data_IF_057492734942
#
_entry.id   IF_057492734942
#
_cell.length_a   1.000
_cell.length_b   1.000
_cell.length_c   1.000
_cell.angle_alpha   90.00
_cell.angle_beta   90.00
_cell.angle_gamma   90.00
#
_symmetry.space_group_name_H-M   'P 1'
#
loop_
_entity.id
_entity.type
_entity.pdbx_description
1 polymer ?
#
# COMPACT_ATOMS: atom_id res chain seq x y z
N UNK A 1 -16.04 43.81 -37.42
CA UNK A 1 -14.71 42.65 -37.60
C UNK A 1 -13.82 43.35 -36.01
N UNK A 2 -13.95 42.37 -34.96
CA UNK A 2 -12.73 42.73 -33.81
C UNK A 2 -11.61 41.67 -34.61
N UNK A 3 -10.39 41.89 -34.43
CA UNK A 3 -9.37 41.13 -34.64
C UNK A 3 -9.11 40.64 -33.43
N UNK A 4 -9.58 40.09 -32.89
CA UNK A 4 -9.60 39.57 -31.46
C UNK A 4 -7.82 38.66 -31.35
N UNK A 5 -6.40 39.10 -31.14
CA UNK A 5 -5.11 38.65 -31.12
C UNK A 5 -5.32 37.56 -30.57
N UNK A 6 -4.82 36.79 -31.19
CA UNK A 6 -4.12 35.21 -31.19
C UNK A 6 -3.97 34.76 -29.76
N UNK A 7 -2.98 35.67 -29.18
CA UNK A 7 -2.36 35.78 -27.80
C UNK A 7 -3.61 35.78 -26.69
N UNK A 8 -4.71 36.41 -27.10
CA UNK A 8 -5.99 36.55 -26.13
C UNK A 8 -6.97 35.36 -25.61
N UNK A 9 -6.85 34.68 -26.97
CA UNK A 9 -7.07 33.03 -26.98
C UNK A 9 -6.36 32.18 -26.50
N UNK A 10 -5.99 32.11 -26.45
CA UNK A 10 -4.38 31.60 -25.98
C UNK A 10 -4.28 31.67 -24.32
N UNK A 11 -3.84 32.91 -23.88
CA UNK A 11 -4.29 32.96 -22.52
C UNK A 11 -5.89 32.51 -22.10
N UNK A 12 -6.31 32.84 -22.35
CA UNK A 12 -7.90 32.23 -22.10
C UNK A 12 -8.10 30.97 -22.04
N UNK A 13 -7.49 30.15 -23.28
CA UNK A 13 -7.21 28.86 -22.90
C UNK A 13 -6.37 28.05 -21.95
N UNK A 14 -4.91 28.51 -21.69
CA UNK A 14 -4.50 28.35 -20.52
C UNK A 14 -4.95 28.75 -18.86
N UNK A 15 -5.71 29.61 -18.93
CA UNK A 15 -6.67 30.06 -18.17
C UNK A 15 -7.46 29.14 -17.41
N UNK A 16 -8.56 28.38 -18.39
CA UNK A 16 -9.16 27.72 -18.24
C UNK A 16 -8.56 26.39 -18.37
N UNK A 17 -7.65 25.95 -18.89
CA UNK A 17 -7.12 24.65 -18.40
C UNK A 17 -6.58 24.77 -16.75
N UNK A 18 -5.90 25.40 -15.83
CA UNK A 18 -6.08 26.22 -14.92
C UNK A 18 -6.78 25.51 -13.87
N UNK A 19 -8.09 26.22 -14.31
CA UNK A 19 -9.28 26.29 -13.48
C UNK A 19 -9.61 24.93 -13.60
N UNK A 20 -9.45 24.13 -14.90
CA UNK A 20 -10.25 22.55 -14.88
C UNK A 20 -8.91 21.49 -13.90
N UNK A 21 -7.80 21.93 -14.11
CA UNK A 21 -7.21 20.95 -12.77
C UNK A 21 -7.07 21.22 -11.11
N UNK A 22 -7.83 22.35 -11.13
CA UNK A 22 -8.23 23.20 -9.54
C UNK A 22 -9.08 22.32 -9.27
N UNK A 23 -10.00 21.70 -9.45
CA UNK A 23 -11.41 20.51 -9.35
C UNK A 23 -10.94 19.03 -9.11
N UNK A 24 -9.39 19.06 -8.94
CA UNK A 24 -9.12 17.11 -8.50
C UNK A 24 -9.41 16.89 -7.02
N UNK A 25 -10.15 16.78 -7.00
CA UNK A 25 -10.98 16.11 -5.17
C UNK A 25 -9.49 15.17 -5.14
N UNK A 26 -9.10 15.07 -3.67
CA UNK A 26 -7.95 14.19 -3.60
C UNK A 26 -8.49 12.37 -3.54
N UNK A 27 -8.29 11.50 -4.18
CA UNK A 27 -8.91 10.27 -4.28
C UNK A 27 -8.64 9.60 -2.71
N UNK A 28 -9.16 10.22 -2.17
CA UNK A 28 -9.34 9.80 -0.93
C UNK A 28 -9.36 8.11 -1.14
N UNK A 29 -8.54 6.84 -1.20
CA UNK A 29 -8.32 5.93 -1.61
C UNK A 29 -9.42 4.77 -0.13
N UNK A 30 -8.75 6.19 1.15
CA UNK A 30 -9.33 5.38 2.20
C UNK A 30 -11.05 5.42 2.88
N UNK A 31 -11.40 6.80 2.06
CA UNK A 31 -12.97 6.87 1.91
C UNK A 31 -13.76 5.74 2.43
N UNK A 32 -13.92 5.37 3.31
CA UNK A 32 -15.08 4.01 3.69
C UNK A 32 -14.25 2.92 4.10
N UNK A 33 -12.76 2.79 3.71
CA UNK A 33 -12.16 1.39 4.87
C UNK A 33 -12.20 1.88 6.38
N UNK A 34 -12.74 0.73 6.80
CA UNK A 34 -12.41 0.55 8.62
C UNK A 34 -11.36 1.38 8.97
N UNK A 35 -10.92 2.18 9.75
CA UNK A 35 -10.51 2.32 10.67
C UNK A 35 -9.44 1.16 11.29
N UNK A 36 -7.76 1.50 10.95
CA UNK A 36 -7.01 0.52 11.41
C UNK A 36 -7.08 0.42 12.77
N UNK A 37 -7.45 -1.21 13.16
CA UNK A 37 -7.23 -1.40 14.79
C UNK A 37 -6.20 -1.01 15.11
N UNK A 38 -6.42 -0.12 16.25
CA UNK A 38 -5.42 0.19 17.19
C UNK A 38 -5.02 -1.57 17.92
N UNK A 39 -5.63 -2.55 17.62
CA UNK A 39 -5.39 -3.64 18.46
C UNK A 39 -4.76 -4.61 17.08
N UNK A 40 -3.31 -5.64 17.94
CA UNK A 40 -2.69 -6.40 17.02
C UNK A 40 -3.56 -7.96 17.25
N UNK A 41 -3.89 -8.09 16.20
CA UNK A 41 -4.70 -9.38 15.89
C UNK A 41 -3.38 -10.38 15.69
N UNK A 42 -3.46 -11.48 16.76
CA UNK A 42 -2.71 -12.64 16.24
C UNK A 42 -2.66 -13.46 15.43
N UNK A 43 -4.22 -13.73 15.35
CA UNK A 43 -5.19 -14.86 14.47
C UNK A 43 -6.78 -14.37 14.00
N UNK A 44 -7.08 -14.26 12.96
CA UNK A 44 -8.72 -14.16 13.22
C UNK A 44 -8.90 -15.56 11.88
N UNK A 45 -10.24 -15.71 12.58
CA UNK A 45 -10.95 -16.96 11.75
C UNK A 45 -11.82 -15.89 10.68
N UNK A 46 -12.25 -15.00 10.69
CA UNK A 46 -13.30 -14.60 9.92
C UNK A 46 -12.17 -14.10 8.04
N UNK A 47 -11.28 -14.13 8.40
CA UNK A 47 -9.81 -13.82 7.38
C UNK A 47 -8.68 -14.73 7.40
N UNK A 48 -9.10 -16.15 7.54
CA UNK A 48 -8.04 -17.23 7.30
C UNK A 48 -6.73 -16.76 6.16
N UNK A 49 -7.00 -16.40 5.23
CA UNK A 49 -5.81 -15.95 4.30
C UNK A 49 -4.84 -14.74 4.87
N UNK A 50 -5.50 -13.98 5.70
CA UNK A 50 -5.07 -12.84 6.49
C UNK A 50 -3.64 -13.52 7.54
N UNK A 51 -2.41 -13.11 7.66
CA UNK A 51 -0.88 -13.58 8.74
C UNK A 51 -0.44 -12.44 9.46
N UNK A 52 -0.14 -12.33 10.37
CA UNK A 52 0.78 -11.26 11.04
C UNK A 52 2.61 -11.91 10.57
N UNK A 53 2.97 -10.84 10.30
CA UNK A 53 4.64 -11.28 10.23
C UNK A 53 5.54 -10.53 11.18
N UNK A 54 5.91 -10.92 12.09
CA UNK A 54 7.00 -10.70 13.15
C UNK A 54 8.01 -10.31 12.41
N UNK A 55 9.00 -9.74 12.38
CA UNK A 55 10.23 -9.41 12.25
C UNK A 55 11.18 -8.39 13.70
N UNK A 56 12.48 -8.74 13.49
CA UNK A 56 13.21 -6.92 14.07
C UNK A 56 12.65 -5.89 14.67
N UNK A 57 12.21 -5.78 12.81
CA UNK A 57 11.82 -3.94 13.19
C UNK A 57 10.42 -4.07 13.47
N UNK A 58 9.44 -4.36 13.93
CA UNK A 58 8.28 -4.77 14.35
C UNK A 58 7.41 -5.72 13.46
N UNK A 59 5.89 -5.26 13.24
CA UNK A 59 4.89 -6.18 12.90
C UNK A 59 4.25 -5.77 11.65
N UNK A 60 3.98 -6.65 10.80
CA UNK A 60 3.74 -6.41 9.15
C UNK A 60 2.23 -7.08 9.27
N UNK A 61 1.51 -6.88 8.14
CA UNK A 61 0.32 -7.77 7.30
C UNK A 61 0.96 -8.40 6.43
N UNK A 62 0.41 -10.11 6.34
CA UNK A 62 0.27 -10.42 4.94
C UNK A 62 -0.80 -11.52 4.50
N UNK A 63 -0.86 -12.06 3.35
CA UNK A 63 -1.67 -12.88 2.69
C UNK A 63 -1.20 -13.87 2.13
N UNK A 64 -1.68 -15.30 2.59
CA UNK A 64 -1.18 -16.86 2.25
C UNK A 64 -1.69 -16.41 0.67
N UNK A 65 -0.35 -17.08 -0.07
CA UNK A 65 -0.69 -16.98 -1.60
C UNK A 65 -0.44 -18.60 -1.84
N UNK A 66 0.03 -19.37 -1.29
CA UNK A 66 0.54 -20.73 -1.40
C UNK A 66 1.10 -21.43 0.06
N UNK A 67 0.82 -22.81 0.00
CA UNK A 67 1.13 -23.47 0.93
C UNK A 67 2.36 -23.35 2.00
N UNK A 68 3.34 -22.62 1.10
CA UNK A 68 4.85 -22.10 1.61
C UNK A 68 4.84 -20.84 1.78
N UNK A 69 4.32 -20.01 0.87
CA UNK A 69 4.03 -18.47 0.57
C UNK A 69 3.28 -17.58 1.32
N UNK A 70 3.59 -16.49 1.56
CA UNK A 70 3.26 -15.14 2.19
C UNK A 70 3.55 -14.04 1.14
N UNK A 71 2.40 -13.18 0.80
CA UNK A 71 2.97 -12.19 0.33
C UNK A 71 2.75 -10.60 1.43
N UNK A 72 3.73 -10.00 1.53
CA UNK A 72 3.50 -9.06 1.98
C UNK A 72 4.36 -7.53 1.62
N UNK A 73 4.44 -6.59 1.92
CA UNK A 73 4.95 -5.78 1.69
C UNK A 73 6.72 -5.70 1.37
N UNK A 74 7.48 -4.96 0.94
CA UNK A 74 8.88 -5.16 0.55
C UNK A 74 9.71 -4.80 2.07
N UNK A 75 9.22 -3.75 2.61
CA UNK A 75 9.75 -3.06 3.46
C UNK A 75 9.98 -3.51 4.20
N UNK A 76 8.79 -4.78 4.54
CA UNK A 76 8.80 -5.37 6.00
C UNK A 76 9.63 -6.66 5.81
N UNK A 77 10.15 -6.62 4.57
CA UNK A 77 11.29 -8.13 4.55
C UNK A 77 12.66 -7.27 3.86
N UNK A 78 12.92 -6.18 4.39
CA UNK A 78 14.31 -5.38 3.75
C UNK A 78 15.51 -6.00 4.78
N UNK A 79 15.67 -6.42 6.24
CA UNK A 79 16.30 -6.10 6.95
C UNK A 79 16.55 -7.94 7.11
N UNK A 80 17.72 -8.39 7.25
CA UNK A 80 18.64 -9.74 7.73
C UNK A 80 17.63 -9.96 9.21
N UNK A 81 16.92 -11.04 9.27
CA UNK A 81 16.71 -11.80 10.55
C UNK A 81 15.56 -12.59 10.90
N UNK A 82 15.38 -12.87 11.73
CA UNK A 82 14.09 -14.12 12.24
C UNK A 82 13.17 -13.42 11.68
N UNK A 83 12.08 -14.18 10.47
CA UNK A 83 10.66 -13.54 10.18
C UNK A 83 9.47 -14.71 11.04
N UNK A 84 8.92 -14.40 11.90
CA UNK A 84 7.97 -15.68 12.16
C UNK A 84 6.44 -15.05 11.60
N UNK A 85 6.05 -15.96 10.59
CA UNK A 85 4.75 -15.46 10.34
C UNK A 85 3.45 -16.37 11.08
N UNK A 86 2.51 -15.72 11.16
CA UNK A 86 1.39 -16.72 12.48
C UNK A 86 -0.04 -16.15 12.06
N UNK A 87 -0.40 -17.05 11.75
CA UNK A 87 -1.65 -17.07 11.40
C UNK A 87 -2.83 -18.14 11.89
N UNK A 88 -4.33 -18.85 11.16
CA UNK A 88 -5.69 -19.71 11.80
C UNK A 88 -4.65 -21.01 11.62
N UNK A 89 -3.95 -21.58 10.82
CA UNK A 89 -2.92 -22.41 10.11
C UNK A 89 -1.87 -22.90 11.49
N UNK A 90 -1.34 -22.07 12.09
CA UNK A 90 -0.22 -22.47 13.04
C UNK A 90 0.93 -20.96 12.74
N UNK A 91 1.95 -21.32 13.13
CA UNK A 91 2.92 -20.22 12.86
C UNK A 91 4.50 -21.27 12.69
N UNK A 92 4.77 -20.17 11.61
CA UNK A 92 6.34 -20.61 11.05
C UNK A 92 7.50 -19.13 11.36
N UNK A 93 8.80 -20.01 11.35
CA UNK A 93 9.97 -18.83 11.33
C UNK A 93 10.78 -19.33 10.80
N UNK A 94 11.73 -18.65 9.70
CA UNK A 94 12.55 -18.88 9.14
C UNK A 94 13.40 -17.78 9.36
N UNK A 95 15.10 -17.89 8.80
CA UNK A 95 15.88 -16.83 9.50
C UNK A 95 16.78 -16.51 8.24
N UNK A 96 16.10 -17.40 6.60
CA UNK A 96 17.02 -17.08 5.69
C UNK A 96 16.34 -16.20 4.87
N UNK A 97 16.90 -15.52 4.60
CA UNK A 97 16.47 -14.16 3.70
C UNK A 97 17.17 -14.22 2.36
N UNK A 98 16.44 -14.21 1.43
CA UNK A 98 16.97 -13.78 -0.26
C UNK A 98 16.62 -12.80 -0.61
N UNK A 99 18.11 -11.74 -0.87
CA UNK A 99 17.78 -10.19 -1.32
C UNK A 99 17.24 -10.47 -3.30
N UNK A 100 16.34 -10.29 -3.36
CA UNK A 100 15.86 -9.56 -4.69
C UNK A 100 16.21 -9.13 -5.23
N UNK A 101 17.24 -8.16 -4.93
CA UNK A 101 17.71 -7.19 -5.34
C UNK A 101 17.16 -5.55 -4.76
N UNK A 102 18.21 -4.65 -4.98
CA UNK A 102 17.97 -3.20 -4.60
C UNK A 102 17.24 -3.22 -5.87
N UNK A 103 15.68 -2.01 -5.54
CA UNK A 103 15.14 -1.18 -6.80
C UNK A 103 15.91 0.02 -6.57
#
# INVERSE_FOLDING_TARGET
MRYVSSWTHFAALVAISFFLMSCQKPLDLEAGLPQASNFNVTKTTAFPGVVKVISSTGYCSGTIVSNKAVLTAAHCTLQSGEYTVVGNFGSASTNTHYNFGTI
#
